data_IF_982927534233
#
_entry.id   IF_982927534233
#
_cell.length_a   1.000
_cell.length_b   1.000
_cell.length_c   1.000
_cell.angle_alpha   90.00
_cell.angle_beta   90.00
_cell.angle_gamma   90.00
#
_symmetry.space_group_name_H-M   'P 1'
#
loop_
_entity.id
_entity.type
_entity.pdbx_description
1 polymer ?
#
# COMPACT_ATOMS: atom_id res chain seq x y z
N UNK A 1 -14.00 5.44 16.89
CA UNK A 1 -14.29 3.92 16.59
C UNK A 1 -14.72 4.03 15.00
N UNK A 2 -15.34 4.06 13.95
CA UNK A 2 -15.27 4.07 12.85
C UNK A 2 -14.00 4.58 11.83
N UNK A 3 -13.81 5.79 12.13
CA UNK A 3 -12.07 6.09 11.40
C UNK A 3 -11.30 5.70 11.99
N UNK A 4 -11.29 5.74 13.18
CA UNK A 4 -9.77 4.44 14.18
C UNK A 4 -9.66 3.21 13.20
N UNK A 5 -10.86 2.38 12.72
CA UNK A 5 -11.11 1.01 12.09
C UNK A 5 -10.60 1.30 10.87
N UNK A 6 -10.37 2.13 9.98
CA UNK A 6 -10.32 2.37 8.84
C UNK A 6 -8.79 2.37 8.79
N UNK A 7 -8.58 3.53 9.42
CA UNK A 7 -6.54 3.77 10.07
C UNK A 7 -6.05 2.02 10.14
N UNK A 8 -6.50 1.46 10.77
CA UNK A 8 -5.60 0.46 11.15
C UNK A 8 -5.91 -0.63 10.20
N UNK A 9 -7.03 -0.75 9.47
CA UNK A 9 -6.96 -2.11 8.27
C UNK A 9 -6.22 -1.44 7.43
N UNK A 10 -6.08 -0.37 6.77
CA UNK A 10 -5.32 0.54 5.72
C UNK A 10 -3.73 -0.53 6.07
N UNK A 11 -3.19 0.08 7.35
CA UNK A 11 -1.86 0.11 8.39
C UNK A 11 -1.24 -1.54 8.12
N UNK A 12 -2.86 -2.43 8.65
CA UNK A 12 -2.61 -4.20 8.17
C UNK A 12 -2.45 -4.49 7.01
N UNK A 13 -3.23 -3.63 6.02
CA UNK A 13 -3.02 -3.98 4.62
C UNK A 13 -2.10 -3.95 3.86
N UNK A 14 -1.30 -2.83 4.49
CA UNK A 14 -0.28 -2.51 4.20
C UNK A 14 1.21 -2.78 4.52
N UNK A 15 0.76 -3.74 5.85
CA UNK A 15 1.97 -4.73 6.15
C UNK A 15 1.63 -5.72 5.43
N UNK A 16 0.65 -6.54 5.39
CA UNK A 16 0.41 -7.60 4.48
C UNK A 16 0.98 -7.26 2.93
N UNK A 17 0.36 -6.40 2.40
CA UNK A 17 1.35 -6.39 1.01
C UNK A 17 2.45 -6.20 0.87
N UNK A 18 3.08 -5.25 1.88
CA UNK A 18 4.69 -5.45 1.75
C UNK A 18 5.22 -6.69 2.32
N UNK A 19 4.83 -7.32 2.57
CA UNK A 19 5.13 -8.92 3.58
C UNK A 19 4.84 -9.58 1.86
N UNK A 20 3.76 -10.09 1.45
CA UNK A 20 3.99 -10.79 0.29
C UNK A 20 4.68 -10.64 -0.73
N UNK A 21 4.85 -9.48 -0.91
CA UNK A 21 5.61 -8.76 -1.97
C UNK A 21 7.08 -8.91 -1.61
N UNK A 22 7.58 -9.13 -0.45
CA UNK A 22 8.86 -9.20 -0.20
C UNK A 22 8.96 -10.65 -0.58
N UNK A 23 8.04 -11.62 0.03
CA UNK A 23 8.33 -13.03 -0.13
C UNK A 23 8.06 -13.17 -1.42
N UNK A 24 7.26 -12.94 -2.39
CA UNK A 24 7.43 -13.16 -4.05
C UNK A 24 8.51 -12.68 -4.72
N UNK A 25 9.23 -11.75 -4.43
CA UNK A 25 10.43 -11.12 -4.76
C UNK A 25 11.50 -12.19 -4.47
N UNK A 26 11.48 -12.70 -3.31
CA UNK A 26 12.29 -13.59 -2.64
C UNK A 26 12.14 -15.51 -3.41
N UNK A 27 10.83 -15.57 -3.48
CA UNK A 27 10.49 -16.59 -4.27
C UNK A 27 11.44 -16.66 -5.77
N UNK A 28 10.83 -15.18 -6.58
CA UNK A 28 11.25 -15.38 -8.07
C UNK A 28 13.44 -15.33 -8.29
N UNK A 29 13.61 -14.81 -7.06
CA UNK A 29 15.05 -14.93 -7.21
C UNK A 29 15.30 -16.25 -7.11
N UNK A 30 14.56 -17.17 -6.41
CA UNK A 30 15.13 -18.70 -5.35
C UNK A 30 14.81 -19.48 -7.02
N UNK A 31 13.78 -19.25 -7.70
CA UNK A 31 13.25 -19.57 -9.10
C UNK A 31 14.41 -19.46 -9.87
N UNK A 32 14.56 -18.25 -10.65
CA UNK A 32 16.13 -17.88 -11.18
C UNK A 32 17.06 -18.65 -10.91
N UNK A 33 17.45 -18.38 -9.35
CA UNK A 33 18.80 -19.28 -8.62
C UNK A 33 18.59 -21.03 -8.90
N UNK A 34 17.33 -21.22 -9.05
CA UNK A 34 17.41 -22.93 -8.94
C UNK A 34 17.49 -23.18 -10.65
N UNK A 35 17.29 -22.02 -11.28
CA UNK A 35 17.50 -22.19 -12.71
C UNK A 35 18.81 -22.17 -13.50
N UNK A 36 19.66 -21.48 -12.76
CA UNK A 36 21.32 -21.29 -12.97
C UNK A 36 21.63 -22.13 -13.36
N UNK A 37 21.90 -23.74 -13.08
CA UNK A 37 22.25 -24.63 -13.61
C UNK A 37 21.63 -25.50 -14.98
N UNK A 38 20.73 -25.28 -15.56
CA UNK A 38 20.39 -25.43 -16.54
C UNK A 38 21.16 -24.74 -17.54
N UNK A 39 21.26 -23.59 -17.14
CA UNK A 39 21.97 -22.69 -18.30
C UNK A 39 23.42 -22.91 -18.93
N UNK A 40 23.58 -23.32 -19.92
CA UNK A 40 24.41 -24.07 -20.55
C UNK A 40 24.19 -26.14 -20.70
N UNK A 41 22.86 -26.41 -19.84
CA UNK A 41 22.85 -27.32 -20.27
C UNK A 41 21.43 -27.62 -21.72
N UNK A 42 21.17 -26.87 -21.84
CA UNK A 42 20.79 -26.24 -22.78
C UNK A 42 21.07 -26.25 -24.46
N UNK A 43 20.99 -26.17 -25.29
CA UNK A 43 21.43 -25.90 -26.64
C UNK A 43 19.89 -25.50 -27.52
N UNK A 44 20.45 -24.76 -29.06
CA UNK A 44 19.49 -24.40 -29.48
C UNK A 44 18.52 -23.87 -29.03
N UNK A 45 17.23 -24.49 -29.15
CA UNK A 45 16.06 -24.02 -28.73
C UNK A 45 15.44 -24.12 -27.38
N UNK A 46 15.98 -24.72 -26.97
CA UNK A 46 15.69 -24.93 -25.23
C UNK A 46 17.20 -23.78 -24.48
N UNK A 47 18.06 -23.17 -25.41
CA UNK A 47 18.73 -22.52 -24.62
C UNK A 47 17.41 -20.63 -24.63
N UNK A 48 17.40 -21.02 -26.01
CA UNK A 48 15.88 -19.80 -26.26
C UNK A 48 14.94 -19.40 -25.52
N UNK A 49 14.15 -20.48 -24.57
CA UNK A 49 13.38 -21.03 -24.07
C UNK A 49 13.87 -20.03 -23.01
N UNK A 50 14.79 -21.08 -21.98
CA UNK A 50 15.38 -20.69 -21.02
C UNK A 50 15.34 -19.07 -20.95
N UNK A 51 16.43 -18.21 -22.16
CA UNK A 51 16.85 -17.19 -22.07
C UNK A 51 15.31 -16.42 -21.83
N UNK A 52 14.20 -16.61 -22.62
CA UNK A 52 12.81 -16.02 -22.30
C UNK A 52 12.26 -15.87 -20.92
N UNK A 53 12.17 -17.59 -20.26
CA UNK A 53 11.92 -17.24 -19.43
C UNK A 53 12.72 -17.01 -18.10
N UNK A 54 13.83 -16.50 -18.06
CA UNK A 54 14.86 -15.42 -17.16
C UNK A 54 14.27 -14.16 -18.02
N UNK A 55 14.19 -13.72 -18.61
CA UNK A 55 13.45 -12.31 -19.50
C UNK A 55 12.22 -11.99 -18.54
N UNK A 56 11.73 -12.67 -18.78
CA UNK A 56 9.70 -12.60 -18.65
C UNK A 56 10.26 -12.52 -16.45
N UNK A 57 10.94 -13.17 -16.24
CA UNK A 57 10.95 -13.66 -14.89
C UNK A 57 11.46 -12.03 -13.89
N UNK A 58 12.29 -11.60 -14.84
CA UNK A 58 12.77 -10.31 -14.48
C UNK A 58 12.53 -9.41 -14.75
N UNK A 59 11.52 -9.44 -15.81
CA UNK A 59 10.14 -8.37 -15.86
C UNK A 59 9.07 -7.90 -15.01
N UNK A 60 8.45 -9.48 -15.00
CA UNK A 60 8.09 -10.12 -13.67
C UNK A 60 7.92 -9.02 -12.66
N UNK A 61 9.42 -9.70 -11.61
CA UNK A 61 9.61 -9.34 -10.81
C UNK A 61 9.74 -7.34 -10.76
N UNK A 62 10.03 -6.90 -11.37
CA UNK A 62 10.64 -5.55 -11.65
C UNK A 62 9.05 -4.71 -11.60
N UNK A 63 8.32 -5.54 -12.62
CA UNK A 63 6.55 -4.98 -12.67
C UNK A 63 6.47 -4.80 -11.22
N UNK A 64 6.18 -6.09 -10.18
CA UNK A 64 5.73 -6.10 -8.94
C UNK A 64 5.96 -5.34 -7.77
N UNK A 65 7.83 -5.02 -8.11
CA UNK A 65 8.24 -3.95 -7.28
C UNK A 65 7.36 -2.73 -7.45
N UNK A 66 7.77 -2.18 -8.53
CA UNK A 66 6.89 -0.80 -9.30
C UNK A 66 5.68 -1.32 -8.30
N UNK A 67 4.73 -1.72 -8.95
CA UNK A 67 3.33 -1.83 -8.98
C UNK A 67 3.06 -1.70 -7.31
N UNK A 68 4.36 -2.26 -6.14
CA UNK A 68 4.07 -2.27 -5.31
C UNK A 68 4.59 -1.13 -3.95
N UNK A 69 5.55 -0.57 -4.54
CA UNK A 69 5.90 0.89 -4.71
C UNK A 69 4.88 2.24 -4.06
N UNK A 70 4.13 1.60 -5.71
CA UNK A 70 2.97 2.33 -5.80
C UNK A 70 1.82 2.46 -5.29
N UNK A 71 1.53 1.08 -4.92
CA UNK A 71 0.44 0.90 -3.62
C UNK A 71 0.72 1.16 -1.71
N UNK A 72 2.14 1.23 -1.56
CA UNK A 72 2.56 1.97 -0.91
C UNK A 72 2.49 2.80 -0.55
N UNK A 73 2.73 3.98 -1.79
CA UNK A 73 2.62 5.21 -1.87
C UNK A 73 1.28 5.58 -1.70
N UNK A 74 0.21 4.81 -2.26
CA UNK A 74 -1.09 5.62 -2.01
C UNK A 74 -1.43 5.35 -1.15
N UNK A 75 -1.29 4.38 -0.07
CA UNK A 75 -1.62 4.03 1.00
C UNK A 75 -1.09 4.96 1.78
N UNK A 76 0.00 5.34 1.64
CA UNK A 76 0.55 6.67 2.88
C UNK A 76 -0.64 7.74 2.65
N UNK A 77 -0.69 8.28 1.54
CA UNK A 77 -1.18 9.09 0.81
C UNK A 77 -2.51 9.26 1.17
N UNK A 78 -3.26 8.00 1.35
CA UNK A 78 -4.45 7.93 1.66
C UNK A 78 -4.78 8.13 3.49
N UNK A 79 -3.79 7.35 4.43
CA UNK A 79 -3.40 7.62 5.75
C UNK A 79 -3.55 9.10 5.75
N UNK A 80 -2.50 9.75 5.64
CA UNK A 80 -2.14 11.34 5.42
C UNK A 80 -3.56 12.04 5.16
N UNK A 81 -4.22 12.12 4.18
CA UNK A 81 -5.83 12.69 3.61
C UNK A 81 -6.60 11.82 4.84
N UNK A 82 -6.47 11.30 5.51
CA UNK A 82 -7.51 10.54 6.18
C UNK A 82 -7.30 11.14 7.46
N UNK A 83 -5.79 11.28 7.81
CA UNK A 83 -5.54 11.91 9.46
C UNK A 83 -5.86 13.70 9.10
N UNK A 84 -5.56 14.18 8.05
CA UNK A 84 -5.65 15.80 7.76
C UNK A 84 -7.32 16.26 8.03
N UNK A 85 -7.56 15.44 7.28
CA UNK A 85 -9.85 15.41 6.72
C UNK A 85 -10.24 15.09 8.15
N UNK A 86 -9.71 14.38 9.15
CA UNK A 86 -10.04 13.90 10.14
C UNK A 86 -10.03 15.33 11.20
N UNK A 87 -8.64 15.81 11.18
CA UNK A 87 -8.15 16.81 12.27
C UNK A 87 -9.05 18.45 11.40
N UNK A 88 -9.14 18.93 10.25
CA UNK A 88 -9.76 19.71 10.01
C UNK A 88 -11.22 19.44 9.80
N UNK A 89 -11.81 18.55 10.29
CA UNK A 89 -13.16 18.07 10.70
C UNK A 89 -13.59 18.79 12.23
N UNK A 90 -12.67 18.14 13.03
CA UNK A 90 -12.46 18.73 14.33
C UNK A 90 -12.57 20.09 14.55
N UNK A 91 -11.43 20.77 14.05
CA UNK A 91 -11.14 22.13 13.88
C UNK A 91 -12.41 22.74 13.37
N UNK A 92 -12.64 22.81 12.47
CA UNK A 92 -14.42 23.34 11.67
C UNK A 92 -15.16 22.97 12.68
N UNK A 93 -15.57 21.83 13.35
CA UNK A 93 -16.43 21.70 14.64
C UNK A 93 -16.29 22.59 15.32
N UNK A 94 -14.96 22.78 15.71
CA UNK A 94 -15.06 23.40 17.28
C UNK A 94 -15.58 24.90 16.83
N UNK A 95 -14.82 25.06 16.18
CA UNK A 95 -15.06 26.82 15.51
C UNK A 95 -16.25 27.00 15.28
N UNK A 96 -17.12 26.19 14.87
CA UNK A 96 -18.97 26.39 14.14
C UNK A 96 -19.16 26.11 15.48
N UNK A 97 -18.85 25.56 16.93
CA UNK A 97 -19.33 25.49 18.03
C UNK A 97 -18.89 26.60 18.45
N UNK A 98 -17.79 27.33 18.78
CA UNK A 98 -17.18 28.63 19.57
C UNK A 98 -18.02 29.56 18.87
N UNK A 99 -18.59 29.60 17.39
CA UNK A 99 -19.50 30.65 17.06
C UNK A 99 -20.92 30.69 17.09
N UNK A 100 -21.30 29.33 18.14
CA UNK A 100 -22.87 28.99 17.98
C UNK A 100 -22.83 30.13 19.54
N UNK A 101 -23.71 30.77 19.58
CA UNK A 101 -24.11 31.55 20.86
C UNK A 101 -25.04 30.77 21.49
N UNK A 102 -24.17 30.06 22.25
CA UNK A 102 -24.94 29.11 23.65
C UNK A 102 -25.20 29.83 24.86
N UNK A 103 -24.87 30.96 24.87
CA UNK A 103 -25.32 31.99 25.81
C UNK A 103 -27.01 32.56 25.33
N UNK A 104 -27.21 33.12 24.33
CA UNK A 104 -28.44 32.96 24.05
C UNK A 104 -29.46 32.17 23.71
N UNK A 105 -29.23 30.54 23.94
CA UNK A 105 -30.07 29.77 24.73
C UNK A 105 -29.96 29.55 26.06
N UNK A 106 -29.73 30.28 26.67
CA UNK A 106 -29.90 30.72 28.38
C UNK A 106 -31.78 30.50 27.93
N UNK A 107 -32.48 29.66 28.72
CA UNK A 107 -33.97 29.90 29.13
C UNK A 107 -33.84 30.74 30.35
N UNK A 108 -33.69 32.36 30.15
CA UNK A 108 -34.09 33.36 30.42
C UNK A 108 -35.93 33.54 30.56
N UNK A 109 -36.53 32.61 30.97
CA UNK A 109 -37.38 32.04 31.07
C UNK A 109 -38.77 31.83 31.94
N UNK A 110 -38.42 32.82 32.48
CA UNK A 110 -39.80 33.07 33.59
C UNK A 110 -40.13 31.78 34.35
#
# INVERSE_FOLDING_TARGET
>A
MKFDMGSTTLSDLGKSTSGSSSDLGVLIQQLIAAAAPLEGKFNGAGKTAFDTFKHHSDEITAALNGSLHSILGGQSGMNTSFVTGDQESADNAQQHMSAANFDAARFSGR
#
